data_IF_519143314231
#
_entry.id   IF_519143314231
#
_cell.length_a   1.000
_cell.length_b   1.000
_cell.length_c   1.000
_cell.angle_alpha   90.00
_cell.angle_beta   90.00
_cell.angle_gamma   90.00
#
_symmetry.space_group_name_H-M   'P 1'
#
loop_
_entity.id
_entity.type
_entity.pdbx_description
1 polymer ?
#
# COMPACT_ATOMS: atom_id res chain seq x y z
N UNK A 1 -26.52 14.61 -11.49
CA UNK A 1 -26.73 13.01 -11.43
C UNK A 1 -25.25 12.82 -11.22
N UNK A 2 -24.57 11.96 -10.25
CA UNK A 2 -23.55 11.39 -10.24
C UNK A 2 -23.31 10.08 -10.01
N UNK A 3 -22.58 9.61 -11.42
CA UNK A 3 -22.34 8.38 -12.42
C UNK A 3 -21.09 7.44 -11.13
N UNK A 4 -20.65 6.81 -10.59
CA UNK A 4 -19.46 6.11 -10.67
C UNK A 4 -19.54 4.63 -11.02
N UNK A 5 -18.72 4.26 -11.76
CA UNK A 5 -18.42 2.99 -12.38
C UNK A 5 -17.25 2.75 -11.66
N UNK A 6 -17.15 1.48 -10.91
CA UNK A 6 -16.38 0.55 -9.71
C UNK A 6 -15.69 -0.53 -10.47
N UNK A 7 -14.11 -0.40 -10.65
CA UNK A 7 -13.77 -1.89 -11.29
C UNK A 7 -12.74 -2.17 -9.59
N UNK A 8 -12.51 -3.62 -9.57
CA UNK A 8 -11.64 -4.25 -8.11
C UNK A 8 -12.59 -3.81 -6.90
N UNK A 9 -12.00 -4.50 -6.00
CA UNK A 9 -12.25 -4.03 -4.60
C UNK A 9 -12.30 -2.95 -3.61
N UNK A 10 -13.64 -2.72 -3.75
CA UNK A 10 -14.00 -1.28 -2.77
C UNK A 10 -15.37 -1.08 -3.70
N UNK A 11 -15.45 0.18 -3.16
CA UNK A 11 -16.53 0.70 -2.38
C UNK A 11 -16.49 2.04 -2.81
N UNK A 12 -17.48 2.80 -3.31
CA UNK A 12 -17.59 4.79 -3.05
C UNK A 12 -18.84 5.05 -2.87
N UNK A 13 -18.86 5.60 -1.62
CA UNK A 13 -20.17 6.33 -1.07
C UNK A 13 -20.02 7.73 -2.03
N UNK A 14 -21.67 8.35 -2.45
CA UNK A 14 -21.53 9.30 -3.09
C UNK A 14 -22.81 10.34 -1.52
N UNK A 15 -22.33 11.23 -1.10
CA UNK A 15 -22.64 11.69 0.36
C UNK A 15 -22.82 13.65 -0.19
N UNK A 16 -23.88 14.25 0.63
CA UNK A 16 -23.87 15.75 0.66
C UNK A 16 -23.23 15.94 2.06
N UNK A 17 -23.68 17.48 2.38
CA UNK A 17 -22.73 17.89 3.62
C UNK A 17 -23.83 17.53 4.71
N UNK A 18 -25.28 17.54 4.44
CA UNK A 18 -25.93 16.95 5.41
C UNK A 18 -25.64 15.35 5.72
N UNK A 19 -24.80 15.01 5.13
CA UNK A 19 -25.03 13.34 5.18
C UNK A 19 -25.64 12.53 4.84
N UNK A 20 -26.90 13.08 3.69
CA UNK A 20 -27.45 12.31 2.55
C UNK A 20 -26.79 11.43 1.89
N UNK A 21 -27.08 10.27 1.49
CA UNK A 21 -26.19 9.31 0.98
C UNK A 21 -27.17 8.74 -0.45
N UNK A 22 -26.40 8.70 -1.50
CA UNK A 22 -27.18 8.91 -3.12
C UNK A 22 -26.91 7.59 -3.35
N UNK A 23 -27.22 6.78 -4.09
CA UNK A 23 -26.98 6.02 -5.16
C UNK A 23 -26.53 6.18 -6.64
N UNK A 24 -25.32 5.29 -6.96
CA UNK A 24 -24.84 5.88 -8.69
C UNK A 24 -25.87 5.87 -9.64
N UNK A 25 -26.25 6.98 -9.99
CA UNK A 25 -27.02 7.58 -11.03
C UNK A 25 -28.24 8.24 -10.72
N UNK A 26 -28.40 8.26 -9.52
CA UNK A 26 -29.79 8.73 -8.97
C UNK A 26 -29.72 10.42 -9.25
N UNK A 27 -31.02 11.04 -9.49
CA UNK A 27 -30.84 12.58 -9.14
C UNK A 27 -30.93 13.32 -7.87
N UNK A 28 -29.87 14.26 -8.10
CA UNK A 28 -29.49 14.70 -6.55
C UNK A 28 -29.71 16.90 -7.31
N UNK A 29 -30.34 17.35 -6.58
CA UNK A 29 -30.97 18.77 -6.23
C UNK A 29 -29.52 19.40 -6.93
N UNK A 30 -29.82 20.52 -8.20
CA UNK A 30 -29.04 20.96 -8.46
C UNK A 30 -28.53 22.41 -7.10
N UNK A 31 -27.28 22.64 -7.26
CA UNK A 31 -26.08 23.40 -6.54
C UNK A 31 -26.53 22.69 -5.01
N UNK A 32 -26.31 21.19 -4.91
CA UNK A 32 -26.08 20.20 -4.04
C UNK A 32 -24.76 20.36 -3.71
N UNK A 33 -23.69 20.62 -2.15
CA UNK A 33 -22.13 20.23 -2.22
C UNK A 33 -21.99 18.78 -2.14
N UNK A 34 -21.93 18.16 -2.95
CA UNK A 34 -21.39 16.53 -3.41
C UNK A 34 -19.74 16.18 -3.03
N UNK A 35 -19.76 14.95 -2.53
CA UNK A 35 -18.13 14.75 -2.77
C UNK A 35 -18.42 13.20 -2.09
N UNK A 36 -17.47 12.24 -2.94
CA UNK A 36 -17.30 11.21 -2.91
C UNK A 36 -16.36 10.74 -1.63
N UNK A 37 -16.70 9.26 -1.35
CA UNK A 37 -15.57 8.56 -0.39
C UNK A 37 -15.43 7.33 -0.55
N UNK A 38 -13.88 7.13 -0.89
CA UNK A 38 -13.28 5.73 -1.59
C UNK A 38 -12.96 4.87 0.02
N UNK A 39 -13.41 3.40 -0.20
CA UNK A 39 -13.72 2.53 0.78
C UNK A 39 -12.98 1.75 -0.26
N UNK A 40 -11.45 1.59 -0.22
CA UNK A 40 -11.19 0.56 -0.87
C UNK A 40 -11.16 -0.91 0.57
N UNK A 41 -11.07 -2.04 -0.15
CA UNK A 41 -11.26 -3.02 0.69
C UNK A 41 -9.73 -3.54 1.46
N UNK A 42 -9.53 -4.49 2.84
CA UNK A 42 -8.42 -4.74 3.09
C UNK A 42 -7.43 -5.33 1.81
N UNK A 43 -6.30 -4.78 1.61
CA UNK A 43 -5.05 -4.88 0.23
C UNK A 43 -5.11 -4.52 -0.98
N UNK A 44 -5.92 -3.47 -0.86
CA UNK A 44 -6.63 -2.86 -1.81
C UNK A 44 -6.43 -0.87 -1.62
N UNK A 45 -6.09 -0.57 -2.77
CA UNK A 45 -5.98 1.06 -2.88
C UNK A 45 -6.72 1.94 -3.79
N UNK A 46 -6.66 2.80 -3.89
CA UNK A 46 -7.47 3.63 -5.28
C UNK A 46 -5.78 3.54 -6.14
N UNK A 47 -6.61 3.04 -7.42
CA UNK A 47 -5.26 2.86 -8.23
C UNK A 47 -5.55 3.69 -9.44
N UNK A 48 -6.42 4.39 -9.97
CA UNK A 48 -6.95 5.09 -10.80
C UNK A 48 -8.83 6.06 -10.60
N UNK A 49 -8.59 7.14 -10.63
CA UNK A 49 -9.77 8.19 -10.53
C UNK A 49 -9.45 8.67 -11.66
N UNK A 50 -10.15 8.87 -12.47
CA UNK A 50 -10.93 9.65 -13.96
C UNK A 50 -12.21 10.21 -13.56
N UNK A 51 -11.96 11.55 -14.50
CA UNK A 51 -13.61 11.85 -14.93
C UNK A 51 -14.22 11.14 -16.02
N UNK A 52 -15.15 11.13 -17.05
CA UNK A 52 -15.67 10.78 -18.47
C UNK A 52 -15.05 11.14 -19.33
N UNK A 53 -14.06 12.12 -19.49
CA UNK A 53 -13.26 12.80 -20.75
C UNK A 53 -11.85 11.93 -20.32
N UNK A 54 -11.49 10.89 -19.22
CA UNK A 54 -10.29 10.36 -18.93
C UNK A 54 -9.59 11.47 -18.74
N UNK A 55 -9.31 12.50 -18.11
CA UNK A 55 -8.78 13.15 -17.04
C UNK A 55 -8.57 12.65 -15.28
N UNK A 56 -7.18 12.27 -15.22
CA UNK A 56 -6.94 12.03 -13.60
C UNK A 56 -7.34 13.13 -12.57
N UNK A 57 -7.81 12.54 -11.79
CA UNK A 57 -8.54 12.98 -10.66
C UNK A 57 -7.72 12.60 -9.40
N UNK A 58 -6.83 11.67 -9.48
CA UNK A 58 -6.33 11.03 -8.78
C UNK A 58 -5.68 11.91 -7.13
N UNK A 59 -4.78 12.72 -7.65
CA UNK A 59 -3.73 13.84 -6.56
C UNK A 59 -5.06 14.62 -6.39
N UNK A 60 -6.10 14.93 -6.70
CA UNK A 60 -7.08 15.68 -6.08
C UNK A 60 -8.21 14.90 -4.95
N UNK A 61 -7.19 13.67 -4.43
CA UNK A 61 -8.19 12.85 -3.25
C UNK A 61 -7.14 13.40 -2.14
N UNK A 62 -7.84 13.75 -1.28
CA UNK A 62 -7.36 13.57 0.06
C UNK A 62 -8.02 13.12 1.27
N UNK A 63 -7.55 12.46 2.11
CA UNK A 63 -7.92 11.01 3.30
C UNK A 63 -9.15 10.45 2.63
N UNK A 64 -8.97 10.18 1.38
CA UNK A 64 -9.92 8.85 0.84
C UNK A 64 -11.14 9.97 0.12
N UNK A 65 -11.21 11.40 0.05
CA UNK A 65 -12.23 11.93 -0.07
C UNK A 65 -12.27 12.68 -1.22
N UNK A 66 -13.02 13.24 -2.45
CA UNK A 66 -13.19 13.60 -3.14
C UNK A 66 -14.08 14.92 -4.00
N UNK A 67 -13.78 16.23 -3.49
CA UNK A 67 -15.08 16.99 -3.39
C UNK A 67 -15.83 17.66 -4.66
N UNK A 68 -16.97 16.73 -5.02
CA UNK A 68 -17.51 18.01 -6.44
C UNK A 68 -17.53 18.72 -6.34
N UNK A 69 -18.02 19.45 -5.26
CA UNK A 69 -18.98 20.74 -4.74
C UNK A 69 -20.24 20.37 -5.54
N UNK A 70 -20.81 21.86 -6.04
CA UNK A 70 -22.00 21.92 -6.38
C UNK A 70 -22.41 21.36 -7.40
N UNK A 71 -23.31 20.67 -7.55
CA UNK A 71 -24.13 20.17 -8.60
C UNK A 71 -24.39 20.72 -9.45
N UNK A 72 -24.15 21.35 -10.96
CA UNK A 72 -24.53 21.72 -11.97
C UNK A 72 -24.93 21.08 -13.26
N UNK A 73 -24.40 19.97 -13.54
CA UNK A 73 -24.53 19.19 -14.51
C UNK A 73 -24.33 17.61 -14.12
N UNK A 74 -24.74 16.59 -15.36
CA UNK A 74 -24.12 14.93 -14.62
C UNK A 74 -22.46 15.25 -14.76
N UNK A 75 -22.20 14.46 -13.96
CA UNK A 75 -20.69 13.62 -13.51
C UNK A 75 -20.82 12.31 -13.51
N UNK A 76 -19.88 11.99 -14.25
CA UNK A 76 -19.62 10.30 -14.21
C UNK A 76 -18.02 10.76 -14.05
N UNK A 77 -18.01 9.38 -13.17
CA UNK A 77 -16.62 9.05 -13.02
C UNK A 77 -16.25 7.35 -12.86
N UNK A 78 -14.77 7.21 -13.32
CA UNK A 78 -14.55 5.66 -13.25
C UNK A 78 -13.44 5.29 -12.17
N UNK A 79 -13.62 4.63 -11.16
CA UNK A 79 -12.69 4.13 -10.07
C UNK A 79 -12.01 2.79 -10.48
N UNK A 80 -10.85 2.58 -10.46
CA UNK A 80 -10.45 1.27 -10.18
C UNK A 80 -9.35 0.84 -8.71
N UNK A 81 -10.16 -0.18 -8.03
CA UNK A 81 -9.52 -0.71 -7.10
C UNK A 81 -8.54 -1.30 -7.39
N UNK A 82 -7.09 -1.31 -7.20
CA UNK A 82 -5.96 -2.81 -7.22
C UNK A 82 -5.42 -2.39 -6.15
N UNK A 83 -4.64 -4.16 -6.09
CA UNK A 83 -4.25 -5.06 -5.27
C UNK A 83 -2.82 -3.67 -5.19
N UNK A 84 -2.64 -3.49 -3.05
CA UNK A 84 -1.68 -3.05 -2.80
C UNK A 84 -0.32 -4.12 -3.31
N UNK A 85 0.26 -4.16 -4.34
CA UNK A 85 1.36 -4.84 -4.96
C UNK A 85 2.43 -4.20 -4.20
N UNK A 86 2.58 -4.67 -3.07
CA UNK A 86 4.16 -4.52 -2.23
C UNK A 86 3.81 -3.13 -1.31
N UNK A 87 4.43 -3.66 -0.34
CA UNK A 87 5.02 -2.87 1.31
C UNK A 87 5.65 -1.57 0.39
N UNK A 88 4.81 -0.56 0.56
CA UNK A 88 5.48 0.96 -0.06
C UNK A 88 6.69 0.95 0.04
N UNK A 89 7.88 1.12 -0.86
CA UNK A 89 9.13 1.10 -0.97
C UNK A 89 9.48 2.03 -0.06
N UNK A 90 8.97 3.16 0.58
CA UNK A 90 9.20 3.73 2.21
C UNK A 90 9.48 3.16 3.44
N UNK A 91 8.25 2.12 3.85
CA UNK A 91 8.24 1.04 4.83
C UNK A 91 9.92 0.34 4.39
N UNK A 92 10.46 0.17 3.30
CA UNK A 92 11.38 -0.72 2.50
C UNK A 92 12.93 0.43 2.65
N UNK A 93 12.79 1.09 2.11
CA UNK A 93 13.61 2.24 2.66
C UNK A 93 14.19 2.71 4.12
N UNK A 94 13.70 2.46 5.21
CA UNK A 94 13.69 2.49 6.60
C UNK A 94 14.46 0.88 6.98
N UNK A 95 14.47 0.02 6.42
CA UNK A 95 15.04 -1.25 7.17
C UNK A 95 16.50 -1.14 6.67
N UNK A 96 17.34 -1.42 8.36
CA UNK A 96 19.23 -1.22 8.00
C UNK A 96 19.18 -2.67 8.77
N UNK A 97 20.64 -3.37 8.71
CA UNK A 97 20.54 -4.38 8.99
C UNK A 97 22.57 -3.82 9.21
N UNK A 98 22.91 -4.19 10.91
CA UNK A 98 24.13 -4.41 11.26
C UNK A 98 24.61 -5.39 12.11
N UNK A 99 25.71 -6.13 12.27
CA UNK A 99 26.17 -6.73 12.73
C UNK A 99 27.18 -6.85 13.89
N UNK A 100 26.90 -7.16 15.07
CA UNK A 100 27.83 -6.95 16.57
C UNK A 100 27.52 -8.27 16.99
N UNK A 101 28.84 -8.64 17.60
CA UNK A 101 29.84 -10.00 18.91
C UNK A 101 28.69 -11.08 18.35
N UNK A 102 28.14 -11.22 17.34
CA UNK A 102 27.30 -13.16 16.81
C UNK A 102 26.04 -12.78 16.48
N UNK A 103 25.16 -11.41 16.63
CA UNK A 103 24.18 -11.17 16.70
C UNK A 103 24.51 -10.03 15.28
N UNK A 104 22.96 -10.34 14.21
CA UNK A 104 22.67 -9.43 13.40
C UNK A 104 21.34 -8.55 13.80
N UNK A 105 21.54 -8.00 13.55
CA UNK A 105 20.22 -7.04 14.18
C UNK A 105 19.64 -6.14 12.45
N UNK A 106 18.21 -6.20 12.38
CA UNK A 106 17.33 -5.92 11.47
C UNK A 106 16.26 -4.75 11.92
N UNK A 107 16.46 -3.82 11.75
CA UNK A 107 15.50 -2.80 12.66
C UNK A 107 14.58 -2.46 11.01
N UNK A 108 13.50 -1.89 11.62
CA UNK A 108 12.53 -1.18 10.34
C UNK A 108 11.49 -2.43 9.80
N UNK A 109 11.58 -3.19 10.30
CA UNK A 109 10.56 -4.32 10.28
C UNK A 109 9.56 -4.43 11.36
N UNK A 110 8.08 -5.38 10.31
CA UNK A 110 7.10 -5.35 11.17
C UNK A 110 7.05 -6.56 11.68
N UNK A 111 5.90 -7.17 12.85
CA UNK A 111 5.68 -8.32 13.42
C UNK A 111 6.02 -9.68 12.39
N UNK A 112 5.33 -9.70 11.38
CA UNK A 112 5.26 -10.22 10.07
C UNK A 112 6.32 -10.52 9.10
N UNK A 113 7.25 -9.90 9.06
CA UNK A 113 8.53 -10.01 8.59
C UNK A 113 9.00 -11.32 8.48
N UNK A 114 9.50 -11.89 7.39
CA UNK A 114 10.10 -13.33 7.20
C UNK A 114 11.63 -12.92 6.47
N UNK A 115 13.03 -13.37 7.43
CA UNK A 115 14.01 -13.04 7.26
C UNK A 115 14.60 -14.47 6.91
N UNK A 116 15.48 -14.65 5.16
CA UNK A 116 16.18 -15.62 5.41
C UNK A 116 17.52 -15.04 4.81
N UNK A 117 18.48 -16.02 5.26
CA UNK A 117 19.79 -15.91 4.94
C UNK A 117 20.36 -17.00 4.21
N UNK A 118 21.48 -15.78 3.61
CA UNK A 118 21.70 -17.20 2.61
C UNK A 118 23.21 -16.78 2.21
N UNK A 119 23.90 -17.37 1.84
CA UNK A 119 25.38 -17.89 1.83
C UNK A 119 25.36 -16.91 -0.06
N UNK A 120 26.53 -16.61 -0.37
CA UNK A 120 27.12 -16.47 -1.78
C UNK A 120 27.04 -17.19 -2.95
N UNK A 121 26.41 -18.51 -2.31
CA UNK A 121 26.53 -19.51 -3.59
C UNK A 121 24.53 -19.29 -3.74
N UNK A 122 23.98 -19.16 -2.80
CA UNK A 122 22.37 -18.60 -2.69
C UNK A 122 21.90 -19.99 -2.38
N UNK A 123 22.90 -20.95 -1.38
CA UNK A 123 22.12 -21.53 -0.32
C UNK A 123 21.71 -20.97 0.24
N UNK A 124 20.26 -21.39 1.22
CA UNK A 124 19.51 -20.50 2.71
C UNK A 124 20.38 -21.58 3.43
N UNK A 125 21.12 -20.29 4.73
CA UNK A 125 21.53 -21.27 5.84
C UNK A 125 20.94 -21.01 7.18
N UNK A 126 20.04 -19.88 7.04
CA UNK A 126 19.59 -19.52 8.38
C UNK A 126 17.80 -18.87 7.50
N UNK A 127 16.06 -19.41 8.11
CA UNK A 127 15.31 -18.27 8.33
C UNK A 127 14.49 -18.20 9.61
N UNK A 128 14.08 -17.16 9.99
CA UNK A 128 13.51 -16.67 10.78
C UNK A 128 12.22 -15.76 10.85
N UNK A 129 11.67 -15.53 11.82
CA UNK A 129 10.42 -14.32 11.77
C UNK A 129 11.04 -13.27 13.02
N UNK A 130 12.19 -13.70 13.94
CA UNK A 130 12.28 -13.25 14.95
C UNK A 130 13.52 -12.39 14.73
N UNK A 131 13.89 -11.15 15.23
CA UNK A 131 15.26 -10.10 15.26
C UNK A 131 15.24 -9.82 17.07
N UNK A 132 16.39 -9.09 17.30
CA UNK A 132 17.44 -9.64 16.51
C UNK A 132 18.03 -11.42 16.59
N UNK A 133 18.89 -11.37 15.47
CA UNK A 133 19.28 -12.66 14.79
C UNK A 133 20.87 -13.48 15.23
N UNK A 134 20.86 -14.48 16.30
CA UNK A 134 21.82 -15.19 16.41
C UNK A 134 22.28 -15.81 15.68
N UNK A 135 23.88 -15.11 14.63
CA UNK A 135 24.67 -15.82 14.13
C UNK A 135 25.73 -16.26 14.13
N UNK A 136 25.86 -16.56 15.56
CA UNK A 136 27.37 -16.94 15.74
C UNK A 136 27.59 -18.19 15.37
N UNK A 137 26.93 -19.28 14.98
CA UNK A 137 27.19 -20.78 14.25
C UNK A 137 27.95 -20.26 12.51
N UNK A 138 27.60 -19.32 12.08
CA UNK A 138 27.84 -19.15 10.74
C UNK A 138 29.14 -18.70 10.75
N UNK A 139 29.89 -19.11 9.48
CA UNK A 139 31.41 -19.08 9.52
C UNK A 139 31.63 -17.60 9.19
N UNK A 140 33.01 -17.09 9.27
CA UNK A 140 33.00 -15.49 8.49
C UNK A 140 32.87 -15.57 6.92
N UNK A 141 32.40 -14.73 6.59
CA UNK A 141 32.07 -13.98 5.17
C UNK A 141 31.27 -13.32 4.80
N UNK A 142 30.39 -13.29 3.77
CA UNK A 142 29.65 -12.36 3.16
C UNK A 142 28.40 -13.11 2.68
N UNK A 143 27.48 -12.46 3.06
CA UNK A 143 26.01 -13.34 2.84
C UNK A 143 25.10 -12.46 2.66
N UNK A 144 24.07 -12.75 2.32
CA UNK A 144 22.66 -12.00 1.61
C UNK A 144 21.55 -12.11 2.73
N UNK A 145 20.67 -11.14 3.12
CA UNK A 145 19.59 -10.85 3.66
C UNK A 145 18.77 -11.12 2.86
N UNK A 146 17.24 -12.07 2.58
CA UNK A 146 16.71 -11.59 2.17
C UNK A 146 15.24 -11.13 3.04
N UNK A 147 14.77 -9.94 3.40
CA UNK A 147 13.91 -9.64 4.32
C UNK A 147 12.27 -9.74 3.55
N UNK A 148 11.65 -10.22 3.85
CA UNK A 148 9.92 -10.22 3.30
C UNK A 148 8.57 -9.90 3.92
N UNK A 149 8.27 -8.71 3.77
CA UNK A 149 7.08 -8.17 4.44
C UNK A 149 6.23 -7.57 3.41
N UNK A 150 4.86 -8.52 3.86
CA UNK A 150 3.62 -9.20 3.00
C UNK A 150 4.04 -9.53 1.60
N UNK A 151 3.63 -8.69 0.57
CA UNK A 151 4.09 -9.26 -0.90
C UNK A 151 5.69 -8.59 -1.60
N UNK A 152 6.53 -8.28 -0.48
CA UNK A 152 7.28 -6.90 -0.86
C UNK A 152 8.63 -7.76 -0.43
N UNK A 153 9.80 -7.77 -0.88
CA UNK A 153 11.06 -8.35 -0.76
C UNK A 153 12.07 -7.25 -0.81
N UNK A 154 13.28 -7.05 0.26
CA UNK A 154 14.65 -6.31 -0.33
C UNK A 154 15.57 -7.46 0.35
N UNK A 155 16.57 -7.21 -0.56
CA UNK A 155 17.91 -8.01 -0.31
C UNK A 155 18.54 -6.57 0.10
N UNK A 156 19.46 -7.54 0.79
CA UNK A 156 20.78 -6.71 1.50
C UNK A 156 21.70 -7.68 2.21
N UNK A 157 23.29 -7.25 1.62
CA UNK A 157 24.22 -7.99 2.07
C UNK A 157 24.99 -7.31 3.43
N UNK A 158 25.66 -8.44 4.07
CA UNK A 158 26.34 -7.75 5.62
C UNK A 158 27.55 -8.94 5.36
N UNK A 159 28.66 -7.99 6.00
CA UNK A 159 29.88 -8.73 6.29
C UNK A 159 30.15 -9.65 7.84
N UNK A 160 30.58 -11.17 7.79
CA UNK A 160 30.41 -11.21 9.52
C UNK A 160 31.91 -11.82 9.40
N UNK A 161 32.66 -10.54 10.12
CA UNK A 161 34.02 -10.67 10.56
C UNK A 161 34.44 -11.46 11.64
#
# INVERSE_FOLDING_TARGET
>A
RVTCNITGNGSVTISDDESNVYASGSEILNNTFVKLTFIPEENYKIETFTSSNGESLLDQISNNIYEIGAIDSNHTYNITFGTIVGIDKESMKSISLYYQTGILYVNGIDENATIAIYDLTGKLVKVTEEAPINIANLTKGCYIVKITMGNTDKAMKFIKK
#
